data_IF_548367216294
#
_entry.id   IF_548367216294
#
_cell.length_a   1.000
_cell.length_b   1.000
_cell.length_c   1.000
_cell.angle_alpha   90.00
_cell.angle_beta   90.00
_cell.angle_gamma   90.00
#
_symmetry.space_group_name_H-M   'P 1'
#
loop_
_entity.id
_entity.type
_entity.pdbx_description
1 polymer ?
#
# COMPACT_ATOMS: atom_id res chain seq x y z
N UNK A 1 -8.08 2.06 -1.35
CA UNK A 1 -8.08 2.47 -0.09
C UNK A 1 -7.99 1.02 1.12
N UNK A 2 -7.29 1.53 2.23
CA UNK A 2 -7.77 -0.02 3.55
C UNK A 2 -9.06 0.14 4.17
N UNK A 3 -9.07 -0.99 4.49
CA UNK A 3 -10.34 -1.93 4.99
C UNK A 3 -10.94 -1.05 5.78
N UNK A 4 -10.25 -0.17 6.92
CA UNK A 4 -11.55 0.59 7.54
C UNK A 4 -11.05 2.31 7.16
N UNK A 5 -10.84 2.27 5.97
CA UNK A 5 -10.45 4.03 5.32
C UNK A 5 -11.81 3.99 4.92
N UNK A 6 -12.05 5.78 4.89
CA UNK A 6 -13.22 6.65 4.51
C UNK A 6 -13.12 7.45 4.03
N UNK A 7 -13.83 7.23 2.62
CA UNK A 7 -13.33 7.91 1.53
C UNK A 7 -13.42 9.66 2.09
N UNK A 8 -14.31 10.32 2.25
CA UNK A 8 -14.05 11.93 2.61
C UNK A 8 -12.46 12.03 3.60
N UNK A 9 -11.94 11.36 4.14
CA UNK A 9 -10.84 11.48 5.03
C UNK A 9 -9.63 11.17 4.10
N UNK A 10 -9.79 10.58 2.87
CA UNK A 10 -8.46 10.00 2.05
C UNK A 10 -8.68 10.06 0.75
N UNK A 11 -9.80 10.67 -0.08
CA UNK A 11 -10.24 10.91 -1.04
C UNK A 11 -10.78 12.31 -1.09
N UNK A 12 -10.06 13.22 -2.36
CA UNK A 12 -10.59 13.97 -2.99
C UNK A 12 -12.10 13.64 -3.92
N UNK A 13 -12.96 13.59 -3.22
CA UNK A 13 -13.71 12.71 -3.99
C UNK A 13 -14.63 13.25 -5.32
N UNK A 14 -14.64 14.98 -5.37
CA UNK A 14 -14.95 15.48 -6.44
C UNK A 14 -14.38 14.61 -7.77
N UNK A 15 -13.03 15.04 -7.73
CA UNK A 15 -12.12 14.78 -8.36
C UNK A 15 -12.63 13.39 -9.15
N UNK A 16 -11.97 12.09 -8.28
CA UNK A 16 -12.40 10.96 -8.14
C UNK A 16 -13.66 10.49 -9.05
N UNK A 17 -14.64 11.34 -8.65
CA UNK A 17 -16.30 10.74 -9.17
C UNK A 17 -16.13 11.70 -10.60
N UNK A 18 -15.59 12.26 -11.04
CA UNK A 18 -15.51 13.58 -12.55
C UNK A 18 -14.64 12.58 -13.41
N UNK A 19 -13.43 12.12 -13.13
CA UNK A 19 -12.51 11.30 -14.28
C UNK A 19 -13.16 9.78 -13.70
N UNK A 20 -14.28 9.77 -13.23
CA UNK A 20 -14.48 8.18 -12.77
C UNK A 20 -13.63 6.81 -12.16
N UNK A 21 -12.73 7.39 -11.44
CA UNK A 21 -11.38 6.52 -10.90
C UNK A 21 -12.07 5.45 -10.12
N UNK A 22 -11.84 4.15 -10.40
CA UNK A 22 -12.22 3.47 -9.04
C UNK A 22 -11.85 3.30 -8.07
N UNK A 23 -12.54 3.47 -6.83
CA UNK A 23 -11.92 2.85 -5.69
C UNK A 23 -12.18 1.89 -5.05
N UNK A 24 -11.21 0.95 -4.96
CA UNK A 24 -10.97 -0.21 -4.30
C UNK A 24 -10.71 -0.30 -2.89
N UNK A 25 -11.62 -0.80 -1.95
CA UNK A 25 -11.47 -0.67 -1.04
C UNK A 25 -10.70 -2.44 -0.64
N UNK A 26 -9.02 -2.62 -0.73
CA UNK A 26 -8.75 -3.21 0.07
C UNK A 26 -9.08 -4.29 1.33
N UNK A 27 -8.69 -5.53 1.94
CA UNK A 27 -8.80 -6.58 2.66
C UNK A 27 -7.42 -5.74 4.19
N UNK A 28 -6.80 -5.88 3.26
CA UNK A 28 -5.95 -5.23 4.39
C UNK A 28 -5.78 -3.78 5.03
N UNK A 29 -5.56 -3.63 6.07
CA UNK A 29 -5.36 -1.96 6.96
C UNK A 29 -4.68 -0.83 6.37
N UNK A 30 -3.98 0.42 6.92
CA UNK A 30 -3.34 0.99 6.47
C UNK A 30 -4.20 2.42 5.43
N UNK A 31 -3.52 2.92 5.10
CA UNK A 31 -4.16 4.58 4.16
C UNK A 31 -4.22 3.77 2.93
N UNK A 32 -4.44 4.98 1.81
CA UNK A 32 -4.78 5.07 0.30
C UNK A 32 -3.84 4.72 -0.49
N UNK A 33 -3.61 4.52 -1.67
CA UNK A 33 -2.43 4.82 -2.60
C UNK A 33 -3.22 4.25 -3.87
N UNK A 34 -2.50 5.65 -4.73
CA UNK A 34 -3.00 5.14 -5.98
C UNK A 34 -1.73 4.08 -7.30
N UNK A 35 -2.94 3.52 -8.00
CA UNK A 35 -2.17 2.29 -8.78
C UNK A 35 -2.46 2.40 -9.93
N UNK A 36 -1.62 2.76 -10.96
CA UNK A 36 -1.13 3.12 -12.21
C UNK A 36 -0.56 1.59 -12.66
N UNK A 37 -0.34 1.37 -13.91
CA UNK A 37 1.16 0.76 -14.61
C UNK A 37 2.18 1.08 -14.67
N UNK A 38 2.80 2.28 -14.00
CA UNK A 38 3.67 2.41 -12.85
C UNK A 38 3.72 1.96 -11.70
N UNK A 39 3.19 1.28 -10.80
CA UNK A 39 2.84 0.18 -9.56
C UNK A 39 3.16 -1.02 -10.25
N UNK A 40 4.57 -1.15 -8.85
CA UNK A 40 5.07 -2.53 -8.85
C UNK A 40 4.03 -3.43 -7.50
N UNK A 41 3.08 -4.07 -7.43
CA UNK A 41 3.15 -5.21 -5.87
C UNK A 41 4.51 -6.51 -5.66
N UNK A 42 4.73 -6.42 -4.56
CA UNK A 42 5.45 -7.55 -4.31
C UNK A 42 4.53 -8.22 -2.62
N UNK A 43 4.16 -9.25 -2.82
CA UNK A 43 3.11 -9.75 -1.74
C UNK A 43 3.48 -11.25 -1.32
N UNK A 44 3.95 -10.83 -0.07
CA UNK A 44 4.37 -12.58 0.73
C UNK A 44 3.14 -12.94 1.73
N UNK A 45 2.96 -14.49 1.08
CA UNK A 45 2.09 -15.17 1.99
C UNK A 45 2.44 -16.24 2.59
N UNK A 46 2.51 -16.16 3.46
CA UNK A 46 3.00 -17.26 4.70
C UNK A 46 2.32 -17.72 5.87
N UNK A 47 2.71 -18.95 6.07
CA UNK A 47 2.36 -19.68 7.07
C UNK A 47 2.63 -18.81 8.26
N UNK A 48 2.09 -19.05 9.79
CA UNK A 48 2.41 -18.30 10.41
C UNK A 48 3.72 -18.89 10.80
N UNK A 49 4.70 -19.67 11.13
CA UNK A 49 5.68 -20.81 11.18
C UNK A 49 6.76 -20.48 9.88
N UNK A 50 6.20 -19.84 8.96
CA UNK A 50 7.20 -19.96 7.67
C UNK A 50 8.92 -19.43 8.05
N UNK A 51 8.82 -17.66 8.84
CA UNK A 51 9.68 -17.87 9.12
C UNK A 51 10.10 -17.81 10.28
N UNK A 52 11.43 -18.59 10.61
CA UNK A 52 11.91 -19.11 12.35
C UNK A 52 11.59 -18.10 13.01
N UNK A 53 11.11 -17.90 14.21
CA UNK A 53 11.35 -16.76 15.09
C UNK A 53 10.45 -15.12 15.08
N UNK A 54 9.46 -15.54 13.52
CA UNK A 54 8.84 -14.30 13.49
C UNK A 54 7.48 -14.21 14.01
N UNK A 55 7.30 -13.27 15.42
CA UNK A 55 6.31 -12.89 15.13
C UNK A 55 5.37 -12.15 14.43
N UNK A 56 3.95 -13.05 14.75
CA UNK A 56 2.89 -12.77 13.17
C UNK A 56 2.26 -11.06 13.87
N UNK A 57 3.34 -9.99 13.66
CA UNK A 57 2.64 -8.71 13.76
C UNK A 57 3.16 -7.78 12.83
N UNK A 58 2.46 -6.59 12.54
CA UNK A 58 3.25 -5.70 11.57
C UNK A 58 4.00 -5.47 11.99
N UNK A 59 4.74 -5.12 12.76
CA UNK A 59 6.25 -4.16 13.19
C UNK A 59 7.28 -5.73 12.73
N UNK A 60 7.17 -6.81 12.98
CA UNK A 60 8.16 -8.00 12.94
C UNK A 60 8.06 -8.07 11.39
N UNK A 61 7.06 -8.22 10.95
CA UNK A 61 6.64 -8.88 9.77
C UNK A 61 7.58 -7.74 8.66
N UNK A 62 7.43 -6.53 9.23
CA UNK A 62 8.07 -5.57 8.02
C UNK A 62 9.45 -5.47 8.38
N UNK A 63 9.80 -5.78 9.37
CA UNK A 63 11.69 -5.89 10.07
C UNK A 63 12.56 -6.78 8.90
N UNK A 64 11.66 -8.11 9.00
CA UNK A 64 11.73 -9.58 8.58
C UNK A 64 12.05 -8.73 6.76
N UNK A 65 10.84 -8.11 6.41
CA UNK A 65 10.81 -8.29 4.80
C UNK A 65 11.94 -7.22 4.48
N UNK A 66 12.26 -6.08 5.88
CA UNK A 66 13.46 -5.18 5.49
C UNK A 66 14.16 -5.78 4.93
N UNK A 67 14.79 -6.76 5.79
CA UNK A 67 16.37 -7.33 5.52
C UNK A 67 16.26 -8.03 3.92
N UNK A 68 15.07 -8.44 3.03
CA UNK A 68 15.30 -8.66 1.97
C UNK A 68 15.36 -7.61 1.05
N UNK A 69 14.99 -6.49 1.25
CA UNK A 69 14.67 -5.47 0.62
C UNK A 69 16.33 -4.26 0.69
N UNK A 70 16.48 -4.43 2.05
CA UNK A 70 18.41 -4.15 2.22
C UNK A 70 19.29 -5.13 1.13
N UNK A 71 19.28 -6.11 0.69
CA UNK A 71 20.06 -6.83 -0.21
C UNK A 71 19.48 -6.22 -1.49
N UNK A 72 18.06 -6.28 -1.74
CA UNK A 72 17.93 -5.93 -3.51
C UNK A 72 18.24 -4.64 -3.39
N UNK A 73 17.92 -3.54 -2.37
CA UNK A 73 18.79 -2.03 -2.33
C UNK A 73 20.04 -1.72 -2.32
N UNK A 74 21.15 -3.03 -2.34
CA UNK A 74 22.32 -2.95 -2.18
C UNK A 74 22.86 -2.22 -3.31
N UNK A 75 23.56 -0.75 -3.02
CA UNK A 75 24.48 -0.11 -3.58
C UNK A 75 23.59 0.87 -4.13
N UNK A 76 22.20 0.81 -3.73
CA UNK A 76 21.38 1.76 -4.37
C UNK A 76 20.23 2.26 -3.43
N UNK A 77 20.34 3.37 -3.59
CA UNK A 77 20.32 4.55 -2.85
C UNK A 77 20.24 4.20 -0.88
N UNK A 78 19.65 5.17 -0.20
CA UNK A 78 20.16 4.59 0.94
C UNK A 78 18.36 4.34 1.70
N UNK A 79 18.71 3.07 1.37
CA UNK A 79 17.04 2.22 1.78
C UNK A 79 17.19 1.87 2.69
N UNK A 80 15.90 2.13 3.85
CA UNK A 80 15.14 2.24 5.05
C UNK A 80 13.93 1.75 5.16
N UNK A 81 13.84 0.84 6.29
CA UNK A 81 11.77 0.61 7.09
C UNK A 81 12.31 2.24 7.75
N UNK A 82 11.16 3.11 7.48
CA UNK A 82 10.59 4.44 8.55
C UNK A 82 9.28 3.74 8.34
N UNK A 83 8.95 3.51 10.14
CA UNK A 83 7.52 3.21 10.23
C UNK A 83 7.09 2.35 9.66
N UNK A 84 6.16 2.71 8.83
CA UNK A 84 5.20 1.72 7.67
C UNK A 84 5.62 1.95 6.49
N UNK A 85 6.89 2.68 6.05
CA UNK A 85 7.31 2.89 4.70
C UNK A 85 8.55 2.36 4.12
N UNK A 86 8.63 1.53 3.11
CA UNK A 86 10.39 1.85 2.54
C UNK A 86 11.15 3.16 1.93
N UNK A 87 11.84 3.91 2.29
CA UNK A 87 12.05 4.82 1.73
C UNK A 87 13.52 5.18 1.22
N UNK A 88 13.97 5.94 0.69
CA UNK A 88 15.16 6.27 0.29
C UNK A 88 15.68 7.50 0.73
N UNK A 89 16.44 7.57 1.98
CA UNK A 89 16.66 9.04 2.95
C UNK A 89 15.53 9.12 3.55
N UNK A 90 14.73 10.32 3.04
CA UNK A 90 13.78 10.88 3.52
C UNK A 90 12.21 10.73 2.82
N UNK A 91 12.52 9.96 1.26
CA UNK A 91 11.32 10.15 0.60
C UNK A 91 11.06 8.32 0.54
N UNK A 92 9.32 8.66 0.68
CA UNK A 92 8.80 7.35 0.47
C UNK A 92 8.31 6.58 -0.72
N UNK A 93 9.01 5.04 -1.17
CA UNK A 93 9.27 4.52 -2.46
C UNK A 93 8.27 3.17 -2.40
N UNK A 94 7.78 2.89 -1.25
CA UNK A 94 7.14 1.54 -1.26
C UNK A 94 6.04 1.78 0.22
N UNK A 95 4.82 1.40 -0.09
CA UNK A 95 4.15 1.68 1.46
C UNK A 95 3.45 0.01 1.22
N UNK A 96 4.01 -0.52 2.63
CA UNK A 96 3.61 -1.76 3.57
C UNK A 96 2.26 -1.62 4.26
N UNK A 97 1.22 -3.13 4.08
CA UNK A 97 0.14 -3.40 4.75
C UNK A 97 -0.12 -4.71 4.77
N UNK A 98 -0.49 -5.03 6.53
CA UNK A 98 -0.81 -6.56 6.69
C UNK A 98 -2.24 -6.89 6.51
N UNK A 99 -2.20 -8.75 6.48
CA UNK A 99 -3.59 -9.03 7.15
C UNK A 99 -3.17 -10.32 8.25
N UNK A 100 -3.08 -10.41 8.82
CA UNK A 100 -2.93 -11.35 9.93
C UNK A 100 -4.17 -12.17 10.43
N UNK A 101 -4.08 -13.45 10.29
CA UNK A 101 -4.99 -14.52 10.77
C UNK A 101 -4.01 -15.43 12.33
N UNK A 102 -5.26 -16.51 12.54
CA UNK A 102 -4.57 -17.08 13.47
C UNK A 102 -3.39 -18.27 12.90
N UNK A 103 -3.47 -18.55 11.59
CA UNK A 103 -2.38 -19.39 11.05
C UNK A 103 -1.35 -19.13 9.69
N UNK A 104 -2.06 -17.81 8.99
CA UNK A 104 -1.08 -17.29 7.99
C UNK A 104 -1.22 -15.76 8.31
N UNK A 105 0.30 -15.06 7.54
CA UNK A 105 -0.01 -13.65 7.55
C UNK A 105 0.08 -13.33 5.98
N UNK A 106 -0.01 -12.18 5.35
CA UNK A 106 -0.05 -11.63 4.47
C UNK A 106 0.51 -10.30 4.95
N UNK A 107 1.83 -9.97 4.07
CA UNK A 107 2.45 -8.87 3.45
C UNK A 107 2.70 -8.48 2.13
N UNK A 108 2.13 -7.13 1.93
CA UNK A 108 2.24 -6.63 0.60
C UNK A 108 2.86 -4.98 0.60
N UNK A 109 3.22 -4.73 -0.27
CA UNK A 109 4.02 -3.64 -0.79
C UNK A 109 3.74 -3.02 -1.84
N UNK A 110 3.58 -2.14 -2.25
CA UNK A 110 3.16 -1.13 -3.23
C UNK A 110 4.52 -0.10 -3.46
N UNK A 111 5.32 -0.17 -4.60
CA UNK A 111 6.48 0.51 -5.03
C UNK A 111 6.21 1.10 -6.15
N UNK A 112 6.40 2.40 -5.59
CA UNK A 112 6.34 3.95 -6.91
C UNK A 112 7.15 3.66 -7.95
N UNK A 113 7.01 3.23 -8.80
CA UNK A 113 7.70 2.67 -9.75
C UNK A 113 8.07 4.03 -10.93
N UNK A 114 7.11 4.03 -11.64
CA UNK A 114 6.91 5.09 -13.00
C UNK A 114 5.51 5.60 -13.03
N UNK A 115 4.87 6.10 -11.84
CA UNK A 115 3.73 6.70 -11.32
C UNK A 115 3.25 7.72 -11.78
N UNK A 116 2.02 7.99 -12.69
CA UNK A 116 1.62 9.46 -13.02
C UNK A 116 1.37 10.47 -11.58
N UNK A 117 2.26 11.57 -11.65
CA UNK A 117 2.14 12.31 -10.30
C UNK A 117 1.01 12.89 -10.24
N UNK A 118 0.28 13.36 -11.30
CA UNK A 118 -1.02 13.86 -11.34
C UNK A 118 -2.08 13.55 -10.72
N UNK A 119 -1.75 11.94 -10.91
CA UNK A 119 -3.29 10.58 -9.89
C UNK A 119 -3.09 11.20 -8.47
N UNK A 120 -1.89 11.94 -7.65
CA UNK A 120 -1.76 12.15 -6.68
C UNK A 120 -2.59 13.18 -6.00
N UNK A 121 -3.18 14.17 -6.65
CA UNK A 121 -4.46 15.02 -6.68
C UNK A 121 -5.51 14.51 -5.86
N UNK A 122 -5.45 12.81 -6.60
CA UNK A 122 -6.95 12.36 -5.81
C UNK A 122 -6.53 11.91 -4.52
N UNK A 123 -5.97 11.76 -3.94
CA UNK A 123 -5.69 11.72 -2.60
C UNK A 123 -5.54 12.99 -1.55
N UNK A 124 -6.33 12.95 -0.54
CA UNK A 124 -6.34 13.95 0.63
C UNK A 124 -4.89 13.51 1.34
N UNK A 125 -4.21 14.81 2.06
CA UNK A 125 -3.16 14.43 2.98
C UNK A 125 -3.41 13.71 4.13
N UNK A 126 -2.87 12.26 4.54
CA UNK A 126 -3.47 11.75 5.54
C UNK A 126 -3.47 12.70 6.64
N UNK A 127 -4.35 12.22 8.08
CA UNK A 127 -4.38 12.74 9.29
C UNK A 127 -3.60 12.30 9.66
N UNK A 128 -3.05 11.13 9.52
CA UNK A 128 -2.19 10.04 10.53
C UNK A 128 -0.72 9.92 9.17
N UNK A 129 -0.08 10.64 9.49
CA UNK A 129 1.11 10.82 8.46
C UNK A 129 2.39 10.41 9.76
N UNK A 130 2.87 9.63 8.61
CA UNK A 130 4.01 9.08 9.58
C UNK A 130 5.61 10.67 10.11
N UNK A 131 5.91 10.74 11.22
CA UNK A 131 6.51 11.74 11.74
C UNK A 131 7.16 12.25 10.54
N UNK A 132 8.08 11.66 10.18
CA UNK A 132 9.28 12.00 9.23
C UNK A 132 8.64 12.79 7.71
N UNK A 133 7.59 12.90 8.03
CA UNK A 133 7.06 13.44 6.51
C UNK A 133 7.10 14.92 6.46
N UNK A 134 7.02 15.29 7.86
CA UNK A 134 7.22 16.71 8.44
C UNK A 134 6.59 17.51 7.41
N UNK A 135 4.75 17.24 7.62
CA UNK A 135 3.74 17.88 6.64
C UNK A 135 4.18 17.88 5.04
N UNK A 136 4.55 18.02 4.73
CA UNK A 136 5.49 17.84 2.98
C UNK A 136 4.35 17.24 2.10
N UNK A 137 3.99 17.93 1.23
CA UNK A 137 2.96 17.33 0.01
C UNK A 137 3.73 15.76 -0.43
N UNK A 138 2.75 15.61 -1.08
CA UNK A 138 2.68 14.25 -1.52
C UNK A 138 3.66 14.21 -2.90
N UNK A 139 4.18 15.48 -3.64
CA UNK A 139 5.22 15.36 -4.38
C UNK A 139 6.84 15.14 -3.41
N UNK A 140 6.42 15.95 -2.62
CA UNK A 140 8.01 16.48 -1.84
C UNK A 140 8.24 14.91 -1.10
N UNK A 141 7.50 14.46 -0.56
CA UNK A 141 8.04 13.18 0.08
C UNK A 141 7.83 11.95 -0.37
N UNK A 142 7.42 11.39 -1.66
CA UNK A 142 7.17 10.14 -2.42
C UNK A 142 8.48 10.23 -3.62
N UNK A 143 8.90 9.34 -4.07
CA UNK A 143 9.92 9.03 -5.06
C UNK A 143 9.76 8.25 -5.79
N UNK A 144 10.29 8.27 -7.39
CA UNK A 144 10.24 6.85 -8.48
C UNK A 144 11.15 6.08 -7.93
N UNK A 145 10.91 5.24 -8.39
CA UNK A 145 12.02 3.61 -8.32
C UNK A 145 13.08 3.81 -9.92
N UNK A 146 12.32 3.91 -10.89
CA UNK A 146 12.50 3.80 -12.63
C UNK A 146 14.31 4.43 -12.37
N UNK A 147 14.15 5.53 -11.95
CA UNK A 147 15.48 6.28 -12.12
C UNK A 147 16.63 5.35 -11.65
N UNK A 148 16.56 4.39 -10.52
CA UNK A 148 17.66 3.96 -9.78
C UNK A 148 17.78 2.33 -10.09
N UNK A 149 16.93 1.63 -10.65
CA UNK A 149 16.96 0.37 -11.33
C UNK A 149 15.82 0.42 -12.56
N UNK A 150 16.28 -1.37 -13.26
CA UNK A 150 14.83 -1.99 -14.07
C UNK A 150 14.04 -2.70 -13.58
N UNK A 151 12.72 -2.73 -13.85
CA UNK A 151 11.47 -3.75 -13.09
C UNK A 151 12.27 -5.02 -13.69
N UNK A 152 12.75 -5.62 -14.10
CA UNK A 152 13.48 -7.11 -14.66
C UNK A 152 14.27 -7.38 -13.14
N UNK A 153 16.13 -6.11 -13.09
CA UNK A 153 16.86 -6.30 -12.32
C UNK A 153 16.20 -5.99 -10.71
N UNK A 154 15.09 -5.27 -10.65
CA UNK A 154 14.59 -5.48 -9.39
C UNK A 154 13.88 -6.92 -8.99
N UNK A 155 12.98 -7.41 -10.00
CA UNK A 155 12.53 -8.92 -10.03
C UNK A 155 13.95 -9.88 -9.42
N UNK A 156 14.78 -9.98 -9.99
CA UNK A 156 16.06 -10.79 -10.60
C UNK A 156 16.88 -10.57 -8.67
N UNK A 157 16.91 -9.61 -8.56
CA UNK A 157 17.16 -9.00 -7.14
C UNK A 157 16.49 -9.74 -6.16
N UNK A 158 14.93 -9.34 -6.29
CA UNK A 158 14.00 -10.11 -5.02
C UNK A 158 13.72 -11.48 -5.00
N UNK A 159 14.01 -12.39 -5.85
CA UNK A 159 14.10 -13.49 -6.25
C UNK A 159 15.61 -13.99 -5.28
N UNK A 160 16.58 -13.29 -6.35
CA UNK A 160 18.08 -13.90 -5.74
C UNK A 160 18.27 -13.43 -3.89
N UNK A 161 17.34 -12.73 -3.33
CA UNK A 161 17.71 -12.44 -2.01
C UNK A 161 16.50 -12.86 -0.93
N UNK A 162 15.55 -13.30 -2.17
CA UNK A 162 14.96 -14.67 -1.30
C UNK A 162 15.61 -16.19 -1.35
N UNK A 163 16.50 -16.02 -2.20
CA UNK A 163 17.21 -17.69 -2.59
C UNK A 163 17.98 -17.54 -1.59
N UNK A 164 18.36 -16.56 -0.89
CA UNK A 164 19.36 -16.62 0.26
C UNK A 164 17.98 -17.13 1.82
N UNK A 165 17.02 -17.03 1.77
CA UNK A 165 16.34 -17.47 2.79
C UNK A 165 15.59 -18.85 2.71
N UNK A 166 15.15 -18.57 1.93
CA UNK A 166 14.03 -19.86 1.28
C UNK A 166 14.27 -21.23 -0.12
N UNK A 167 14.30 -21.75 -0.25
CA UNK A 167 14.22 -22.42 -1.48
C UNK A 167 13.47 -22.53 -2.33
N UNK A 168 13.51 -21.62 -3.27
CA UNK A 168 12.41 -21.42 -4.68
C UNK A 168 12.35 -22.09 -5.70
N UNK A 169 11.06 -22.08 -6.23
CA UNK A 169 10.23 -22.60 -7.37
C UNK A 169 9.67 -21.68 -8.04
N UNK A 170 9.95 -21.17 -9.23
CA UNK A 170 8.78 -20.62 -9.84
C UNK A 170 7.86 -21.52 -10.47
N UNK A 171 6.20 -20.58 -10.18
CA UNK A 171 5.35 -21.48 -10.56
C UNK A 171 4.58 -20.46 -11.44
N UNK A 172 4.03 -21.02 -12.55
CA UNK A 172 2.87 -20.28 -13.53
C UNK A 172 1.68 -20.06 -13.05
N UNK A 173 0.94 -18.53 -13.11
CA UNK A 173 -0.35 -18.51 -12.09
C UNK A 173 -0.88 -18.94 -12.86
N UNK A 174 -1.19 -19.77 -13.99
CA UNK A 174 -2.41 -20.55 -14.24
C UNK A 174 -2.88 -21.83 -13.57
N UNK A 175 -2.28 -22.11 -12.89
CA UNK A 175 -2.14 -23.37 -12.63
C UNK A 175 -2.97 -23.24 -11.43
N UNK A 176 -2.98 -22.68 -10.28
CA UNK A 176 -4.18 -22.42 -9.21
C UNK A 176 -5.51 -21.92 -9.30
N UNK A 177 -6.20 -22.17 -10.71
CA UNK A 177 -7.55 -22.25 -11.03
C UNK A 177 -8.92 -22.60 -10.15
N UNK A 178 -8.21 -23.80 -9.60
CA UNK A 178 -9.14 -25.14 -9.54
C UNK A 178 -9.28 -24.71 -7.23
N UNK A 179 -10.41 -24.02 -6.94
CA UNK A 179 -10.91 -23.86 -5.81
C UNK A 179 -12.41 -23.24 -5.66
N UNK A 180 -13.12 -24.10 -6.42
CA UNK A 180 -14.62 -24.38 -6.30
C UNK A 180 -15.21 -25.11 -5.29
N UNK A 181 -14.09 -25.32 -3.94
CA UNK A 181 -14.81 -26.36 -3.50
C UNK A 181 -15.07 -25.03 -1.59
N UNK A 182 -14.89 -23.77 -2.00
CA UNK A 182 -14.97 -23.13 -0.91
C UNK A 182 -15.68 -21.63 -1.15
N UNK A 183 -16.87 -21.59 -0.20
CA UNK A 183 -17.86 -20.18 0.20
C UNK A 183 -16.92 -18.87 0.38
N UNK A 184 -15.33 -18.17 -0.58
CA UNK A 184 -14.96 -17.39 0.82
C UNK A 184 -15.56 -16.05 0.01
N UNK A 185 -16.06 -15.65 0.90
CA UNK A 185 -16.76 -13.89 0.22
C UNK A 185 -15.60 -13.20 0.51
N UNK A 186 -14.59 -12.20 -0.93
CA UNK A 186 -14.01 -11.45 -0.36
C UNK A 186 -14.74 -10.27 -0.15
N UNK A 187 -13.75 -9.86 1.26
CA UNK A 187 -13.81 -8.24 2.09
C UNK A 187 -13.16 -7.61 0.76
N UNK A 188 -12.55 -7.68 0.31
CA UNK A 188 -11.95 -7.06 -0.91
C UNK A 188 -12.86 -6.23 -2.18
N UNK A 189 -13.40 -4.99 -2.07
CA UNK A 189 -14.76 -4.85 -3.27
C UNK A 189 -14.29 -3.32 -3.84
N UNK A 190 -15.05 -3.07 -4.84
CA UNK A 190 -14.76 -1.60 -5.59
C UNK A 190 -16.26 -1.25 -4.89
N UNK A 191 -15.95 0.68 -4.67
CA UNK A 191 -16.85 1.12 -3.84
C UNK A 191 -17.66 1.80 -5.32
N UNK A 192 -19.04 1.62 -5.18
CA UNK A 192 -20.05 2.03 -5.91
C UNK A 192 -19.97 3.69 -5.60
N UNK A 193 -20.55 4.01 -6.67
CA UNK A 193 -20.60 5.74 -7.09
C UNK A 193 -21.67 6.14 -6.24
N UNK A 194 -22.56 5.41 -5.82
CA UNK A 194 -23.36 5.88 -4.72
C UNK A 194 -23.01 6.28 -3.17
N UNK A 195 -21.66 5.26 -2.88
CA UNK A 195 -21.23 5.01 -1.37
C UNK A 195 -19.89 6.73 -1.66
N UNK A 196 -19.53 6.97 -2.79
CA UNK A 196 -18.94 7.93 -2.87
C UNK A 196 -19.48 8.83 -2.89
N UNK A 197 -20.53 9.25 -3.32
CA UNK A 197 -21.51 10.52 -3.01
C UNK A 197 -22.33 11.18 -2.37
N UNK A 198 -22.73 9.39 -1.45
CA UNK A 198 -23.25 9.82 0.14
C UNK A 198 -21.78 10.05 1.27
N UNK A 199 -20.92 9.82 0.82
CA UNK A 199 -19.65 10.47 1.50
C UNK A 199 -19.12 11.40 1.16
N UNK A 200 -19.06 12.26 -0.09
CA UNK A 200 -18.94 13.59 -0.07
C UNK A 200 -20.29 14.51 0.54
N UNK A 201 -21.28 14.30 0.36
CA UNK A 201 -22.74 15.09 1.18
C UNK A 201 -22.45 14.77 2.55
N UNK A 202 -22.18 13.66 3.22
CA UNK A 202 -21.79 13.62 4.64
C UNK A 202 -20.69 14.44 5.62
N UNK A 203 -19.55 14.63 4.32
CA UNK A 203 -18.47 15.47 4.33
C UNK A 203 -18.68 17.08 4.46
N UNK A 204 -19.82 17.65 3.63
CA UNK A 204 -20.25 18.86 3.14
C UNK A 204 -20.94 18.94 4.51
N UNK A 205 -22.24 18.22 4.79
CA UNK A 205 -22.89 18.60 6.10
C UNK A 205 -22.27 19.04 7.60
N UNK A 206 -21.34 17.86 7.88
CA UNK A 206 -20.24 18.42 8.36
C UNK A 206 -19.08 19.36 8.41
N UNK A 207 -18.67 20.30 7.32
CA UNK A 207 -18.43 21.64 7.17
C UNK A 207 -19.58 22.43 7.76
N UNK A 208 -20.34 22.25 6.91
CA UNK A 208 -21.37 23.52 7.15
C UNK A 208 -22.32 23.33 8.42
N UNK A 209 -22.33 22.48 9.18
CA UNK A 209 -22.18 22.55 10.88
C UNK A 209 -21.05 23.27 11.65
N UNK A 210 -19.77 22.67 10.98
CA UNK A 210 -18.42 23.26 11.48
C UNK A 210 -18.32 25.08 11.72
N UNK A 211 -19.00 25.28 10.60
CA UNK A 211 -18.96 26.70 9.91
C UNK A 211 -19.90 27.18 11.00
N UNK A 212 -20.95 26.81 11.65
CA UNK A 212 -22.43 27.29 11.78
C UNK A 212 -22.03 27.64 13.48
N UNK A 213 -21.05 26.82 14.01
CA UNK A 213 -20.55 26.39 15.25
C UNK A 213 -19.56 27.07 15.96
N UNK A 214 -18.94 27.81 14.95
CA UNK A 214 -17.59 28.84 15.71
C UNK A 214 -18.40 29.88 16.21
N UNK A 215 -18.00 30.52 17.32
CA UNK A 215 -18.12 31.75 17.61
C UNK A 215 -17.00 32.48 17.50
N UNK A 216 -16.95 33.64 17.85
CA UNK A 216 -15.94 34.14 17.56
C UNK A 216 -15.21 34.60 18.44
#
# INVERSE_FOLDING_TARGET
MGVSGKPAELLEIKPVLHDEIPVVRRFTGGGTVIVDQGTIFVTFICNQDAVPGLQPYPRPIMSWSSLIYDQVFRGIGDFRLRENDYVFGDRKFGGNAQSITKRRWLHHTSFLWDYEVRNMSYLKLPKRAPEYRLARQHSEFIWCLKDYLSRLTFIERTVNALGTHFSLKSVDSEANRDSSAVKFVPSTRLLTRQELEEAMSAADSKNSLAESISPY
#
